data_IF_922606243729
#
_entry.id   IF_922606243729
#
_cell.length_a   1.000
_cell.length_b   1.000
_cell.length_c   1.000
_cell.angle_alpha   90.00
_cell.angle_beta   90.00
_cell.angle_gamma   90.00
#
_symmetry.space_group_name_H-M   'P 1'
#
loop_
_entity.id
_entity.type
_entity.pdbx_description
1 polymer ?
#
# COMPACT_ATOMS: atom_id res chain seq x y z
N UNK A 1 2.52 -15.97 -21.75
CA UNK A 1 1.73 -16.59 -22.25
C UNK A 1 0.42 -16.78 -21.58
N UNK A 2 -0.09 -15.31 -21.83
CA UNK A 2 -1.85 -14.52 -21.09
C UNK A 2 -2.79 -15.43 -21.68
N UNK A 3 -3.57 -15.61 -20.89
CA UNK A 3 -4.90 -16.68 -21.45
C UNK A 3 -6.18 -15.09 -20.63
N UNK A 4 -6.73 -14.93 -21.18
CA UNK A 4 -7.80 -13.84 -21.35
C UNK A 4 -9.37 -14.88 -21.56
N UNK A 5 -9.40 -15.17 -20.36
CA UNK A 5 -10.78 -15.39 -20.25
C UNK A 5 -12.14 -14.80 -19.55
N UNK A 6 -13.21 -14.57 -20.21
CA UNK A 6 -14.72 -13.68 -20.67
C UNK A 6 -15.54 -14.50 -20.20
N UNK A 7 -15.74 -14.46 -18.86
CA UNK A 7 -16.86 -14.96 -18.04
C UNK A 7 -17.99 -13.74 -18.37
N UNK A 8 -19.33 -13.75 -19.08
CA UNK A 8 -20.83 -13.40 -18.93
C UNK A 8 -21.67 -13.51 -17.62
N UNK A 9 -21.68 -12.46 -16.89
CA UNK A 9 -22.58 -12.76 -15.72
C UNK A 9 -24.22 -12.63 -16.32
N UNK A 10 -25.36 -13.28 -16.33
CA UNK A 10 -26.57 -12.80 -16.61
C UNK A 10 -27.49 -12.35 -15.63
N UNK A 11 -27.58 -10.95 -16.26
CA UNK A 11 -28.74 -10.58 -15.16
C UNK A 11 -28.17 -9.13 -14.31
N UNK A 12 -27.32 -8.50 -14.52
CA UNK A 12 -27.50 -7.56 -13.55
C UNK A 12 -28.00 -5.95 -14.46
N UNK A 13 -29.05 -5.51 -13.52
CA UNK A 13 -29.63 -4.42 -14.34
C UNK A 13 -28.73 -2.78 -13.88
N UNK A 14 -28.79 -1.75 -14.73
CA UNK A 14 -28.58 -0.80 -15.00
C UNK A 14 -28.35 0.06 -13.49
N UNK A 15 -26.91 -0.28 -13.34
CA UNK A 15 -26.46 1.28 -12.22
C UNK A 15 -25.39 1.40 -12.50
N UNK A 16 -24.71 2.54 -12.92
CA UNK A 16 -23.08 3.00 -13.41
C UNK A 16 -22.42 2.72 -11.88
N UNK A 17 -21.93 1.78 -11.83
CA UNK A 17 -20.64 1.27 -11.06
C UNK A 17 -19.41 2.04 -12.50
N UNK A 18 -18.25 2.56 -11.99
CA UNK A 18 -17.20 3.40 -12.48
C UNK A 18 -16.47 1.78 -13.26
N UNK A 19 -15.58 1.61 -14.13
CA UNK A 19 -14.63 0.58 -14.11
C UNK A 19 -14.04 0.25 -13.13
N UNK A 20 -14.31 -0.84 -12.58
CA UNK A 20 -13.55 -1.14 -11.26
C UNK A 20 -12.34 -2.21 -11.22
N UNK A 21 -11.24 -1.80 -11.64
CA UNK A 21 -9.99 -1.92 -11.63
C UNK A 21 -9.76 -2.32 -10.57
N UNK A 22 -10.59 -4.17 -10.25
CA UNK A 22 -9.87 -4.57 -8.77
C UNK A 22 -8.70 -5.26 -9.18
N UNK A 23 -7.23 -4.55 -8.60
CA UNK A 23 -6.17 -5.48 -8.32
C UNK A 23 -6.33 -6.79 -8.36
N UNK A 24 -6.25 -7.56 -8.94
CA UNK A 24 -6.41 -9.04 -8.54
C UNK A 24 -5.00 -9.37 -8.57
N UNK A 25 -4.79 -9.49 -6.71
CA UNK A 25 -3.30 -10.31 -6.76
C UNK A 25 -2.08 -9.45 -7.00
N UNK A 26 -0.89 -9.99 -7.39
CA UNK A 26 0.25 -9.44 -7.47
C UNK A 26 0.88 -9.89 -8.73
N UNK A 27 -0.23 -10.28 -9.29
CA UNK A 27 -0.20 -11.47 -11.08
C UNK A 27 -1.02 -10.84 -11.90
N UNK A 28 -1.85 -10.10 -11.21
CA UNK A 28 -3.08 -9.93 -12.35
C UNK A 28 -4.62 -8.70 -11.94
N UNK A 29 -4.83 -7.98 -12.76
CA UNK A 29 -6.16 -7.58 -12.92
C UNK A 29 -7.65 -7.99 -13.40
N UNK A 30 -8.57 -7.35 -12.61
CA UNK A 30 -9.67 -7.96 -12.67
C UNK A 30 -10.41 -6.36 -13.53
N UNK A 31 -11.27 -6.24 -14.86
CA UNK A 31 -11.72 -4.71 -14.70
C UNK A 31 -13.12 -5.57 -15.17
N UNK A 32 -13.76 -5.05 -14.32
CA UNK A 32 -15.49 -5.15 -14.63
C UNK A 32 -15.96 -4.24 -15.69
N UNK A 33 -15.87 -4.77 -17.16
CA UNK A 33 -17.06 -4.07 -18.43
C UNK A 33 -18.29 -3.37 -18.51
N UNK A 34 -18.55 -2.76 -18.80
CA UNK A 34 -19.80 -1.96 -19.21
C UNK A 34 -20.93 -2.87 -19.60
N UNK A 35 -20.51 -4.02 -19.95
CA UNK A 35 -21.82 -5.45 -20.76
C UNK A 35 -21.52 -6.60 -19.43
N UNK A 36 -21.44 -5.78 -18.42
CA UNK A 36 -21.24 -7.23 -17.29
C UNK A 36 -20.33 -8.51 -17.64
N UNK A 37 -19.20 -8.25 -18.43
CA UNK A 37 -18.10 -9.04 -18.74
C UNK A 37 -17.09 -8.61 -17.48
N UNK A 38 -16.50 -9.39 -16.94
CA UNK A 38 -14.77 -9.51 -16.18
C UNK A 38 -13.90 -9.87 -17.08
N UNK A 39 -12.92 -9.00 -17.32
CA UNK A 39 -11.94 -9.12 -18.36
C UNK A 39 -10.57 -9.24 -17.14
N UNK A 40 -9.95 -10.68 -17.14
CA UNK A 40 -9.08 -10.90 -16.33
C UNK A 40 -8.10 -10.84 -16.95
N UNK A 41 -6.11 -10.48 -16.55
CA UNK A 41 -5.46 -10.35 -17.04
C UNK A 41 -4.41 -11.03 -15.77
N UNK A 42 -3.96 -11.81 -16.14
CA UNK A 42 -3.09 -12.98 -15.36
C UNK A 42 -1.70 -13.26 -15.68
N UNK A 43 -0.65 -12.96 -15.05
CA UNK A 43 0.77 -13.48 -15.05
C UNK A 43 1.26 -14.76 -14.81
N UNK A 44 2.25 -15.99 -14.97
CA UNK A 44 1.94 -17.03 -14.61
C UNK A 44 2.98 -17.51 -13.73
N UNK A 45 3.62 -16.46 -12.86
CA UNK A 45 4.79 -16.10 -11.87
C UNK A 45 4.68 -16.87 -10.19
N UNK A 46 5.19 -16.98 -9.93
CA UNK A 46 5.26 -17.17 -8.34
C UNK A 46 5.86 -16.33 -7.82
N UNK A 47 5.42 -15.82 -7.12
CA UNK A 47 6.37 -14.77 -5.99
C UNK A 47 6.70 -15.09 -4.59
N UNK A 48 7.70 -16.12 -4.57
CA UNK A 48 8.24 -16.68 -3.59
C UNK A 48 8.81 -15.49 -2.28
N UNK A 49 9.06 -16.19 -1.28
CA UNK A 49 9.28 -15.26 -0.09
C UNK A 49 10.85 -14.54 0.34
N UNK A 50 10.90 -13.81 1.02
CA UNK A 50 11.40 -12.96 1.70
C UNK A 50 13.16 -12.86 1.85
N UNK A 51 13.73 -13.39 0.64
CA UNK A 51 14.72 -12.76 0.54
C UNK A 51 15.09 -11.39 0.23
N UNK A 52 16.05 -10.63 1.06
CA UNK A 52 16.99 -9.28 0.51
C UNK A 52 18.06 -8.93 1.03
N UNK A 53 18.93 -9.50 -0.06
CA UNK A 53 20.26 -10.02 -0.17
C UNK A 53 21.02 -8.75 -0.21
N UNK A 54 20.55 -7.76 -0.19
CA UNK A 54 21.27 -5.90 -0.19
C UNK A 54 20.68 -5.11 1.02
N UNK A 55 19.65 -6.02 2.42
CA UNK A 55 19.64 -5.07 3.58
C UNK A 55 18.64 -4.33 3.64
N UNK A 56 17.93 -3.78 2.33
CA UNK A 56 17.69 -2.55 2.32
C UNK A 56 15.88 -2.13 2.91
N UNK A 57 15.47 -3.27 2.93
CA UNK A 57 14.06 -3.61 3.41
C UNK A 57 13.18 -4.51 2.23
N UNK A 58 13.46 -4.06 1.27
CA UNK A 58 12.62 -4.61 -0.07
C UNK A 58 12.63 -5.78 -0.69
N UNK A 59 12.22 -6.52 -0.56
CA UNK A 59 12.65 -8.23 -0.81
C UNK A 59 13.07 -8.32 -2.61
N UNK A 60 14.00 -9.22 -2.94
CA UNK A 60 14.67 -9.05 -4.31
C UNK A 60 13.78 -9.42 -5.36
N UNK A 61 12.82 -10.23 -4.82
CA UNK A 61 11.67 -10.74 -5.84
C UNK A 61 11.00 -9.41 -6.35
N UNK A 62 10.69 -8.86 -5.30
CA UNK A 62 10.21 -7.72 -5.59
C UNK A 62 10.71 -6.47 -6.87
N UNK A 63 12.64 -6.59 -6.32
CA UNK A 63 13.63 -5.25 -7.32
C UNK A 63 13.28 -5.79 -8.49
N UNK A 64 13.42 -7.69 -8.02
CA UNK A 64 13.91 -8.54 -9.85
C UNK A 64 12.59 -8.40 -10.73
N UNK A 65 11.37 -7.99 -10.24
CA UNK A 65 9.67 -8.44 -10.88
C UNK A 65 9.97 -6.78 -11.54
N UNK A 66 10.43 -5.82 -10.87
CA UNK A 66 9.66 -4.27 -11.56
C UNK A 66 10.88 -3.97 -12.04
N UNK A 67 12.51 -3.72 -11.85
CA UNK A 67 13.53 -3.35 -12.51
C UNK A 67 14.95 -4.46 -12.47
N UNK A 68 14.47 -5.65 -12.62
CA UNK A 68 15.44 -6.95 -12.93
C UNK A 68 17.05 -6.47 -12.45
N UNK A 69 17.01 -5.55 -11.53
CA UNK A 69 18.25 -5.69 -10.48
C UNK A 69 17.83 -5.42 -9.23
N UNK A 70 19.04 -5.34 -8.19
CA UNK A 70 18.77 -5.54 -6.72
C UNK A 70 19.17 -4.64 -5.45
N UNK A 71 19.52 -3.44 -6.28
CA UNK A 71 20.41 -2.71 -5.88
C UNK A 71 19.54 -1.17 -6.31
N UNK A 72 17.83 -0.92 -5.82
CA UNK A 72 17.21 0.28 -5.87
C UNK A 72 17.37 0.99 -4.69
N UNK A 73 17.51 2.00 -4.37
CA UNK A 73 17.16 3.03 -3.63
C UNK A 73 16.15 3.46 -2.94
N UNK A 74 15.56 2.31 -1.75
CA UNK A 74 13.88 2.43 -1.35
C UNK A 74 13.25 3.89 -0.87
N UNK A 75 14.28 5.03 -1.12
CA UNK A 75 13.57 6.28 -1.04
C UNK A 75 13.34 6.85 -2.08
N UNK A 76 13.50 6.25 -3.45
CA UNK A 76 13.52 7.20 -4.48
C UNK A 76 12.00 6.41 -4.80
N UNK A 77 11.73 7.20 -5.93
CA UNK A 77 9.96 7.49 -6.73
C UNK A 77 10.03 7.36 -8.05
N UNK A 78 9.81 6.09 -8.24
CA UNK A 78 10.29 6.42 -9.68
C UNK A 78 9.25 6.45 -11.14
N UNK A 79 8.10 6.47 -10.42
CA UNK A 79 6.92 6.88 -11.77
C UNK A 79 6.03 8.11 -10.68
N UNK A 80 6.91 9.16 -10.25
CA UNK A 80 6.33 10.37 -9.63
C UNK A 80 5.07 10.15 -9.06
N UNK A 81 4.36 9.85 -8.37
CA UNK A 81 3.02 9.53 -8.06
C UNK A 81 3.30 9.73 -6.33
N UNK A 82 4.79 9.96 -5.60
CA UNK A 82 5.12 10.60 -4.55
C UNK A 82 5.28 9.68 -3.30
N UNK A 83 4.86 8.47 -3.82
CA UNK A 83 5.67 7.44 -3.12
C UNK A 83 7.13 7.06 -3.23
N UNK A 84 7.50 6.36 -1.86
CA UNK A 84 8.53 6.14 -2.12
C UNK A 84 8.58 4.28 -2.52
N UNK A 85 9.72 3.80 -3.49
CA UNK A 85 9.77 2.18 -3.46
C UNK A 85 9.62 1.20 -2.27
N UNK A 86 9.89 2.05 -1.16
CA UNK A 86 10.18 1.26 0.07
C UNK A 86 8.19 1.19 0.36
N UNK A 87 7.92 2.52 0.66
CA UNK A 87 6.61 2.35 0.59
C UNK A 87 5.54 1.45 -0.39
N UNK A 88 5.93 1.49 -1.49
CA UNK A 88 5.22 0.75 -2.52
C UNK A 88 4.72 -0.12 -2.56
N UNK A 89 6.61 -0.92 -2.24
CA UNK A 89 6.94 -2.28 -1.48
C UNK A 89 5.59 -3.11 -0.13
N UNK A 90 5.71 -2.13 0.58
CA UNK A 90 5.10 -2.09 1.69
C UNK A 90 3.35 -2.12 1.36
N UNK A 91 2.46 -1.24 0.46
CA UNK A 91 1.92 -1.37 -0.03
C UNK A 91 1.17 -2.20 -0.52
N UNK A 92 2.19 -2.87 -1.31
CA UNK A 92 1.75 -3.47 -2.54
C UNK A 92 1.23 -2.41 -3.52
N UNK A 93 1.45 -1.68 -3.71
CA UNK A 93 1.28 -0.39 -4.95
C UNK A 93 2.20 -0.85 -5.96
N UNK A 94 2.62 -0.23 -7.48
CA UNK A 94 3.39 -0.79 -8.33
C UNK A 94 4.67 0.43 -8.99
N UNK A 95 5.62 0.39 -8.62
CA UNK A 95 6.45 1.36 -8.79
C UNK A 95 7.11 2.08 -10.03
N UNK A 96 6.10 1.64 -11.01
CA UNK A 96 5.78 2.05 -12.38
C UNK A 96 4.82 2.39 -13.05
N UNK A 97 3.81 2.64 -12.15
CA UNK A 97 2.29 3.16 -12.44
C UNK A 97 1.84 3.82 -11.36
N UNK A 98 1.53 5.35 -11.72
CA UNK A 98 1.07 6.19 -10.74
C UNK A 98 -0.52 5.88 -10.09
N UNK A 99 -0.06 5.48 -8.69
CA UNK A 99 -1.14 4.64 -8.22
C UNK A 99 -1.72 5.95 -7.37
N UNK A 100 -3.13 6.34 -7.06
CA UNK A 100 -3.77 7.47 -6.00
C UNK A 100 -3.49 6.90 -4.94
N UNK A 101 -3.12 7.64 -4.09
CA UNK A 101 -2.17 7.28 -2.46
C UNK A 101 -2.82 6.43 -1.98
N UNK A 102 -2.83 5.24 -1.15
CA UNK A 102 -3.59 4.14 -0.69
C UNK A 102 -3.29 4.73 0.74
N UNK A 103 -2.95 5.47 1.11
CA UNK A 103 -3.02 5.97 2.80
C UNK A 103 -4.32 7.26 2.74
N UNK A 104 -5.32 7.23 3.14
CA UNK A 104 -6.44 7.47 3.75
C UNK A 104 -6.15 8.23 4.56
N UNK A 105 -6.31 9.17 4.89
CA UNK A 105 -5.80 10.57 6.34
C UNK A 105 -7.26 10.95 7.07
N UNK A 106 -7.09 11.18 7.80
CA UNK A 106 -8.71 11.59 8.74
C UNK A 106 -8.07 12.00 10.12
N UNK A 107 -8.78 13.63 10.28
CA UNK A 107 -8.34 13.98 11.96
C UNK A 107 -9.76 13.44 12.73
N UNK A 108 -9.64 12.77 13.71
CA UNK A 108 -10.41 12.52 14.70
C UNK A 108 -10.25 13.12 16.33
N UNK A 109 -11.51 13.59 16.37
CA UNK A 109 -11.46 14.07 18.44
C UNK A 109 -12.26 13.59 18.98
N UNK A 110 -11.52 13.04 20.01
CA UNK A 110 -12.22 12.78 21.17
C UNK A 110 -12.34 12.83 22.29
N UNK A 111 -12.99 12.72 23.81
CA UNK A 111 -12.70 13.07 25.12
C UNK A 111 -11.22 13.32 25.23
N UNK A 112 -10.24 12.79 24.67
CA UNK A 112 -9.02 12.77 25.08
C UNK A 112 -8.18 13.57 24.66
N UNK A 113 -8.46 13.67 23.51
CA UNK A 113 -7.48 14.94 22.25
C UNK A 113 -7.61 14.67 21.22
N UNK A 114 -7.28 15.41 20.36
CA UNK A 114 -7.17 15.57 18.53
C UNK A 114 -5.79 13.91 18.33
N UNK A 115 -6.13 13.36 17.33
CA UNK A 115 -5.98 12.36 17.03
C UNK A 115 -5.49 12.14 14.88
N UNK A 116 -4.38 12.40 14.52
CA UNK A 116 -4.42 11.87 13.37
C UNK A 116 -4.55 9.99 13.09
N UNK A 117 -5.86 10.15 12.45
CA UNK A 117 -6.05 8.24 11.83
C UNK A 117 -5.62 8.34 10.21
N UNK A 118 -4.47 7.35 10.15
CA UNK A 118 -3.95 7.23 8.83
C UNK A 118 -4.36 5.48 8.52
N UNK A 119 -5.51 5.33 7.26
CA UNK A 119 -5.52 3.72 7.17
C UNK A 119 -5.11 3.78 5.79
N UNK A 120 -3.95 2.45 5.57
CA UNK A 120 -3.56 1.83 4.50
C UNK A 120 -3.62 0.65 4.39
N UNK A 121 -3.34 -0.30 3.20
CA UNK A 121 -3.16 -1.17 3.46
C UNK A 121 -1.58 -1.81 3.39
N UNK A 122 -1.56 -2.85 4.04
CA UNK A 122 0.07 -3.77 4.36
C UNK A 122 0.27 -4.82 4.45
N UNK A 123 1.82 -5.35 3.08
CA UNK A 123 1.65 -7.07 3.26
C UNK A 123 1.23 -7.46 4.75
N UNK A 124 0.91 -8.36 5.16
CA UNK A 124 1.36 -8.96 6.09
C UNK A 124 2.46 -10.10 6.39
N UNK A 125 3.02 -10.44 7.37
CA UNK A 125 4.40 -11.26 7.09
C UNK A 125 5.63 -10.85 7.04
N UNK A 126 5.57 -9.44 6.69
CA UNK A 126 6.94 -8.90 6.83
C UNK A 126 7.27 -8.28 8.25
N UNK A 127 8.82 -8.57 8.27
CA UNK A 127 9.17 -8.65 9.47
C UNK A 127 8.86 -7.06 10.15
N UNK A 128 8.77 -7.47 11.38
CA UNK A 128 8.02 -6.00 12.62
C UNK A 128 8.56 -4.68 11.96
N UNK A 129 8.09 -3.69 11.43
CA UNK A 129 8.29 -3.13 10.13
C UNK A 129 9.54 -2.20 10.42
N UNK A 130 10.02 -2.10 9.49
CA UNK A 130 11.43 -1.06 10.12
C UNK A 130 10.93 0.72 9.23
N UNK A 131 10.09 0.72 9.85
CA UNK A 131 9.54 2.49 9.72
C UNK A 131 9.05 2.59 11.48
N UNK A 132 9.14 4.15 11.59
CA UNK A 132 8.45 4.43 12.39
C UNK A 132 7.75 6.18 12.45
N UNK A 133 6.49 6.28 12.91
CA UNK A 133 5.74 7.49 12.62
C UNK A 133 6.58 8.74 13.45
N UNK A 134 6.89 9.70 12.75
CA UNK A 134 7.52 10.72 13.33
C UNK A 134 6.95 12.14 12.79
N UNK A 135 6.90 12.99 14.07
CA UNK A 135 6.02 14.13 14.04
C UNK A 135 6.89 15.31 14.21
N UNK A 136 6.66 16.49 13.41
CA UNK A 136 6.96 17.79 13.87
C UNK A 136 6.58 19.15 13.62
N UNK A 137 6.84 20.06 15.04
CA UNK A 137 6.02 21.16 14.97
C UNK A 137 6.47 21.86 13.80
N UNK A 138 7.28 22.01 12.90
CA UNK A 138 8.12 23.07 12.60
C UNK A 138 8.54 22.65 11.00
N UNK A 139 8.64 21.79 10.77
CA UNK A 139 9.05 20.61 9.14
C UNK A 139 10.68 20.27 9.30
N UNK A 140 11.58 20.80 10.18
CA UNK A 140 12.87 20.91 10.66
C UNK A 140 13.28 20.23 11.54
N UNK A 141 12.89 19.58 13.24
CA UNK A 141 12.83 19.00 14.05
C UNK A 141 12.04 17.34 13.79
N UNK A 142 12.37 16.57 13.80
CA UNK A 142 11.32 15.66 13.72
C UNK A 142 11.63 14.75 15.07
N UNK A 143 10.33 14.15 15.51
CA UNK A 143 10.75 12.74 16.91
C UNK A 143 9.97 12.35 16.43
N UNK A 144 10.26 10.90 17.31
CA UNK A 144 9.12 9.77 17.46
C UNK A 144 8.02 9.96 17.66
N UNK A 145 6.81 9.56 16.90
CA UNK A 145 5.72 10.09 17.46
C UNK A 145 5.24 8.88 18.98
N UNK A 146 4.57 9.25 19.89
CA UNK A 146 4.33 7.95 21.08
C UNK A 146 3.04 7.65 21.01
N UNK A 147 2.52 6.72 22.07
CA UNK A 147 1.22 6.32 22.00
C UNK A 147 0.68 5.74 21.04
N UNK A 148 0.99 5.64 20.20
CA UNK A 148 0.46 5.01 18.15
C UNK A 148 -0.26 3.91 18.84
N UNK A 149 -1.61 3.66 18.86
CA UNK A 149 -2.40 2.59 18.52
C UNK A 149 -2.69 2.29 16.77
N UNK A 150 -2.89 1.01 16.73
CA UNK A 150 -2.78 0.43 15.39
C UNK A 150 -3.90 -0.97 15.45
N UNK A 151 -5.09 -0.86 14.53
CA UNK A 151 -5.73 -1.73 14.47
C UNK A 151 -6.28 -2.07 13.36
N UNK A 152 -6.48 -3.43 13.07
CA UNK A 152 -6.78 -4.17 11.78
C UNK A 152 -8.00 -3.97 11.24
N UNK A 153 -8.43 -3.52 10.18
CA UNK A 153 -9.89 -3.36 9.60
C UNK A 153 -10.37 -4.17 8.77
N UNK A 154 -9.03 -4.49 8.17
CA UNK A 154 -9.60 -5.60 6.80
C UNK A 154 -7.86 -6.64 6.58
N UNK A 155 -8.35 -7.83 6.27
CA UNK A 155 -7.93 -8.95 5.50
C UNK A 155 -7.75 -9.21 4.23
N UNK A 156 -6.60 -9.11 3.04
CA UNK A 156 -7.53 -9.92 1.85
C UNK A 156 -5.85 -10.99 1.66
N UNK A 157 -6.57 -11.51 0.50
CA UNK A 157 -5.33 -12.72 -0.19
C UNK A 157 -5.30 -12.19 -1.44
N UNK A 158 -4.35 -12.38 -1.84
CA UNK A 158 -4.01 -11.61 -3.13
C UNK A 158 -2.67 -12.00 -3.64
N UNK A 159 -2.89 -13.49 -4.70
CA UNK A 159 -1.70 -14.28 -5.03
C UNK A 159 -0.84 -15.08 -4.36
N UNK A 160 -1.31 -14.96 -3.44
CA UNK A 160 -0.74 -15.94 -2.15
C UNK A 160 -0.24 -14.33 -0.96
N UNK A 161 -0.58 -13.65 -1.23
CA UNK A 161 0.03 -12.95 -0.47
C UNK A 161 -1.31 -11.93 0.30
N UNK A 162 -0.55 -11.90 1.47
CA UNK A 162 -1.51 -11.52 2.58
C UNK A 162 -1.55 -10.03 2.48
N UNK A 163 -2.82 -8.97 2.50
CA UNK A 163 -2.41 -7.90 2.78
C UNK A 163 -3.83 -7.28 4.25
N UNK A 164 -2.93 -6.53 4.87
CA UNK A 164 -4.01 -5.99 6.11
C UNK A 164 -4.23 -4.25 5.80
N UNK A 165 -5.68 -4.62 5.61
CA UNK A 165 -5.98 -2.87 6.31
C UNK A 165 -5.55 -2.60 7.31
N UNK A 166 -4.76 -1.57 7.85
CA UNK A 166 -4.39 -1.16 9.22
C UNK A 166 -5.26 -0.01 9.17
N UNK A 167 -5.76 0.54 10.41
CA UNK A 167 -5.56 1.84 10.73
C UNK A 167 -4.80 2.05 11.49
N UNK A 168 -4.16 3.28 11.84
CA UNK A 168 -3.06 3.58 12.45
C UNK A 168 -3.62 5.13 13.27
N UNK A 169 -3.71 5.35 14.38
CA UNK A 169 -4.21 6.43 15.31
C UNK A 169 -2.76 7.18 15.99
N UNK A 170 -2.51 8.08 15.61
CA UNK A 170 -1.66 8.93 16.16
C UNK A 170 -2.00 10.31 16.78
N UNK A 171 -1.62 9.99 18.22
CA UNK A 171 -2.33 11.42 19.36
C UNK A 171 -1.49 12.94 18.52
N UNK A 172 -2.32 13.83 18.44
CA UNK A 172 -1.95 14.96 17.35
C UNK A 172 -1.64 15.65 19.14
N UNK A 173 -0.07 16.68 18.96
CA UNK A 173 0.11 17.39 20.08
C UNK A 173 -1.61 18.86 19.94
N UNK A 174 -1.92 19.04 20.77
CA UNK A 174 -2.84 19.94 20.54
C UNK A 174 -1.74 21.50 20.03
N UNK A 175 -1.11 21.38 19.46
CA UNK A 175 -0.37 22.65 18.83
C UNK A 175 -0.78 23.22 17.33
N UNK A 176 -1.11 24.15 16.83
CA UNK A 176 -1.42 25.16 16.04
C UNK A 176 -1.40 24.21 14.40
N UNK A 177 -0.11 23.84 14.37
CA UNK A 177 0.62 22.80 13.06
C UNK A 177 1.19 21.75 14.23
N UNK A 178 1.02 20.42 13.32
CA UNK A 178 1.69 19.07 13.51
C UNK A 178 2.28 18.02 12.36
N UNK A 179 3.26 17.90 11.78
CA UNK A 179 3.47 17.17 10.48
C UNK A 179 3.54 16.01 10.89
N UNK A 180 2.98 14.81 9.88
CA UNK A 180 3.42 13.82 10.10
C UNK A 180 4.38 12.80 8.89
N UNK A 181 5.37 12.15 8.87
CA UNK A 181 5.90 11.39 8.22
C UNK A 181 6.07 10.30 8.49
N UNK A 182 6.58 9.04 7.83
CA UNK A 182 7.41 7.92 8.07
C UNK A 182 8.77 7.86 7.90
N UNK A 183 9.46 7.44 8.53
CA UNK A 183 10.55 7.18 8.52
C UNK A 183 11.05 5.74 8.88
N UNK A 184 11.74 5.52 7.76
CA UNK A 184 12.43 4.02 7.80
C UNK A 184 13.50 4.02 8.87
N UNK A 185 13.26 2.65 9.24
CA UNK A 185 14.48 2.48 10.46
C UNK A 185 15.21 1.19 10.27
N UNK A 186 16.55 1.23 9.48
CA UNK A 186 17.05 -0.26 8.58
C UNK A 186 17.72 -1.09 10.27
#
# INVERSE_FOLDING_TARGET
>A
MYDVQTLGIPGALSSYIPETCARWGLDGFAVLGNDATISIARWSGLIPADIDSNGDGIADNWEATYFNRLDLDPASDSDSDGLTLFQEYLFGTSPLAYSPNPQQMSLSTNSVGKALRLVFPRRAGLPKVPYQFVTSPDLIQWSAATNISESLLATQSMDGVVFHTVAVTIPATNSAAEFLRWKWQP
#
